data_IF_464963414377
#
_entry.id   IF_464963414377
#
_cell.length_a   1.000
_cell.length_b   1.000
_cell.length_c   1.000
_cell.angle_alpha   90.00
_cell.angle_beta   90.00
_cell.angle_gamma   90.00
#
_symmetry.space_group_name_H-M   'P 1'
#
loop_
_entity.id
_entity.type
_entity.pdbx_description
1 polymer ?
#
# COMPACT_ATOMS: atom_id res chain seq x y z
N UNK A 1 -22.60 -20.58 -8.47
CA UNK A 1 -21.21 -20.34 -7.68
C UNK A 1 -21.27 -18.51 -8.07
N UNK A 2 -21.31 -17.73 -7.43
CA UNK A 2 -20.77 -16.10 -7.62
C UNK A 2 -18.91 -16.33 -7.34
N UNK A 3 -18.38 -15.79 -8.11
CA UNK A 3 -16.93 -16.12 -8.44
C UNK A 3 -16.42 -14.34 -7.86
N UNK A 4 -16.22 -13.80 -6.67
CA UNK A 4 -15.62 -12.51 -6.46
C UNK A 4 -14.24 -12.71 -7.11
N UNK A 5 -13.78 -11.18 -7.53
CA UNK A 5 -12.31 -11.40 -8.14
C UNK A 5 -12.00 -9.87 -7.88
N UNK A 6 -10.83 -9.43 -6.90
CA UNK A 6 -10.81 -8.18 -6.64
C UNK A 6 -9.12 -7.67 -7.28
N UNK A 7 -8.95 -6.77 -8.63
CA UNK A 7 -7.77 -6.73 -8.82
C UNK A 7 -6.96 -5.10 -9.01
N UNK A 8 -5.92 -5.17 -8.63
CA UNK A 8 -5.26 -4.21 -7.79
C UNK A 8 -4.45 -3.18 -8.99
N UNK A 9 -5.05 -2.28 -9.63
CA UNK A 9 -3.72 -2.05 -10.45
C UNK A 9 -2.52 -0.64 -9.67
N UNK A 10 -1.45 -1.17 -9.17
CA UNK A 10 -0.54 -0.44 -8.60
C UNK A 10 0.52 0.58 -9.28
N UNK A 11 0.17 1.98 -9.19
CA UNK A 11 1.14 2.87 -9.48
C UNK A 11 2.61 2.72 -9.24
N UNK A 12 3.41 2.13 -9.59
CA UNK A 12 4.86 1.95 -9.56
C UNK A 12 5.52 3.40 -9.49
N UNK A 13 5.86 4.21 -8.05
CA UNK A 13 6.37 5.54 -8.32
C UNK A 13 8.17 5.28 -8.85
N UNK A 14 8.58 4.90 -9.77
CA UNK A 14 10.00 4.92 -10.20
C UNK A 14 11.03 5.80 -9.22
N UNK A 15 12.31 4.72 -8.80
CA UNK A 15 13.10 5.37 -8.26
C UNK A 15 13.96 6.28 -6.97
N UNK A 16 13.23 5.65 -6.19
CA UNK A 16 14.25 6.40 -5.26
C UNK A 16 14.98 4.44 -5.01
N UNK A 17 16.50 4.91 -4.29
CA UNK A 17 17.16 3.10 -3.77
C UNK A 17 17.10 3.28 -2.57
N UNK A 18 16.14 1.89 -2.66
CA UNK A 18 16.26 1.77 -1.13
C UNK A 18 17.06 1.21 -0.55
N UNK A 19 18.18 1.72 0.13
CA UNK A 19 18.97 0.92 1.16
C UNK A 19 18.77 -0.41 1.70
N UNK A 20 18.97 -1.47 1.67
CA UNK A 20 17.99 -2.35 2.94
C UNK A 20 18.33 -2.34 4.19
N UNK A 21 16.90 -2.17 4.73
CA UNK A 21 17.01 -2.10 5.92
C UNK A 21 17.59 -3.08 6.76
N UNK A 22 18.27 -2.46 7.78
CA UNK A 22 19.18 -3.60 8.54
C UNK A 22 18.23 -3.72 9.95
N UNK A 23 17.74 -5.29 9.50
CA UNK A 23 17.13 -6.07 10.52
C UNK A 23 17.51 -6.04 11.70
N UNK A 24 17.27 -5.05 12.97
CA UNK A 24 17.48 -5.25 14.59
C UNK A 24 17.08 -3.90 15.05
N UNK A 25 16.86 -3.83 16.04
CA UNK A 25 16.14 -2.69 16.82
C UNK A 25 17.49 -2.35 17.40
N UNK A 26 17.88 -1.29 16.45
CA UNK A 26 18.74 0.05 16.53
C UNK A 26 18.16 0.99 16.40
N UNK A 27 17.73 1.83 17.74
CA UNK A 27 17.59 3.13 17.16
C UNK A 27 18.21 3.94 16.44
N UNK A 28 17.39 4.11 15.07
CA UNK A 28 18.34 5.18 13.82
C UNK A 28 17.84 6.63 14.63
N UNK A 29 19.15 7.22 14.86
CA UNK A 29 19.07 8.53 15.05
C UNK A 29 19.40 9.09 13.44
N UNK A 30 18.35 10.03 13.29
CA UNK A 30 18.17 10.94 11.98
C UNK A 30 18.64 12.53 12.80
N UNK A 31 19.23 12.89 12.06
CA UNK A 31 19.84 14.71 12.50
C UNK A 31 19.07 15.42 11.12
N UNK A 32 18.49 16.24 12.13
CA UNK A 32 17.94 17.09 10.77
C UNK A 32 18.88 18.46 11.07
N UNK A 33 19.43 19.12 9.77
CA UNK A 33 20.23 19.93 9.36
C UNK A 33 19.05 20.84 8.92
N UNK A 34 19.33 22.69 9.01
CA UNK A 34 18.46 23.30 8.10
C UNK A 34 19.07 23.31 6.64
N UNK A 35 18.13 23.17 5.98
CA UNK A 35 18.43 23.16 4.15
C UNK A 35 17.65 24.54 3.06
N UNK A 36 17.55 25.54 3.98
CA UNK A 36 16.56 26.85 3.30
C UNK A 36 15.20 26.42 3.39
N UNK A 37 14.75 27.43 2.24
CA UNK A 37 13.14 27.21 1.86
C UNK A 37 13.01 25.87 1.25
N UNK A 38 12.45 24.82 0.72
CA UNK A 38 11.45 24.09 0.17
C UNK A 38 10.75 24.05 -0.80
N UNK A 39 10.89 24.38 -2.22
CA UNK A 39 10.18 24.47 -3.12
C UNK A 39 10.12 23.53 -4.30
N UNK A 40 8.89 23.01 -4.65
CA UNK A 40 8.27 22.20 -5.15
C UNK A 40 7.01 21.29 -4.96
N UNK A 41 6.79 20.91 -5.61
CA UNK A 41 5.80 19.94 -5.94
C UNK A 41 5.24 18.26 -5.72
N UNK A 42 4.56 17.79 -4.69
CA UNK A 42 4.93 16.39 -4.71
C UNK A 42 3.08 16.10 -4.56
N UNK A 43 2.92 14.25 -5.26
CA UNK A 43 1.85 13.73 -4.81
C UNK A 43 2.03 12.75 -4.19
N UNK A 44 1.33 13.05 -2.78
CA UNK A 44 1.31 12.11 -1.60
C UNK A 44 0.70 10.60 -1.66
N UNK A 45 1.59 9.59 -1.21
CA UNK A 45 1.31 8.47 -1.58
C UNK A 45 -0.41 8.06 -0.93
N UNK A 46 -1.07 6.99 -1.47
CA UNK A 46 -1.99 7.07 -0.58
C UNK A 46 -2.59 6.73 0.56
N UNK A 47 -3.77 7.42 1.44
CA UNK A 47 -3.69 7.12 2.32
C UNK A 47 -3.65 5.60 3.10
N UNK A 48 -3.56 5.68 3.73
CA UNK A 48 -3.35 4.03 4.57
C UNK A 48 -4.43 3.61 4.80
N UNK A 49 -5.39 4.25 5.77
CA UNK A 49 -6.11 4.04 6.30
C UNK A 49 -7.85 3.86 4.79
N UNK A 50 -7.62 4.92 3.97
CA UNK A 50 -8.18 4.61 3.00
C UNK A 50 -8.28 3.37 2.46
N UNK A 51 -6.88 2.74 2.48
CA UNK A 51 -6.40 1.84 1.65
C UNK A 51 -7.31 0.64 1.75
N UNK A 52 -7.01 0.39 3.46
CA UNK A 52 -7.72 -0.56 4.68
C UNK A 52 -8.96 -0.86 4.28
N UNK A 53 -9.53 0.32 4.60
CA UNK A 53 -11.27 0.52 4.15
C UNK A 53 -11.77 0.12 2.91
N UNK A 54 -10.80 0.49 1.74
CA UNK A 54 -11.49 0.25 0.33
C UNK A 54 -10.80 -1.30 0.15
N UNK A 55 -10.05 -2.00 0.45
CA UNK A 55 -9.72 -3.55 0.55
C UNK A 55 -10.92 -4.52 1.13
N UNK A 56 -11.55 -3.55 2.69
CA UNK A 56 -12.70 -4.53 3.15
C UNK A 56 -13.65 -4.71 2.18
N UNK A 57 -14.03 -3.78 1.37
CA UNK A 57 -14.92 -3.02 1.26
C UNK A 57 -15.28 -3.20 -0.78
N UNK A 58 -14.24 -3.75 -1.34
CA UNK A 58 -13.95 -4.22 -2.71
C UNK A 58 -13.98 -6.23 -1.91
N UNK A 59 -13.52 -6.56 -0.91
CA UNK A 59 -13.58 -7.88 -0.83
C UNK A 59 -14.55 -8.11 -0.49
N UNK A 60 -16.00 -7.71 -0.32
CA UNK A 60 -17.24 -8.23 0.08
C UNK A 60 -17.95 -7.14 -0.68
N UNK A 61 -17.80 -6.52 -1.81
CA UNK A 61 -18.46 -6.32 -2.95
C UNK A 61 -19.08 -7.35 -3.84
N UNK A 62 -20.43 -6.80 -4.61
CA UNK A 62 -20.42 -8.11 -5.64
C UNK A 62 -19.95 -8.11 -6.86
N UNK A 63 -19.24 -8.67 -7.29
CA UNK A 63 -18.79 -8.63 -8.81
C UNK A 63 -17.03 -8.57 -8.75
N UNK A 64 -16.69 -7.34 -9.39
CA UNK A 64 -15.69 -7.71 -9.76
C UNK A 64 -14.87 -6.09 -9.42
N UNK A 65 -14.15 -5.88 -7.99
CA UNK A 65 -13.68 -4.62 -7.67
C UNK A 65 -11.82 -4.31 -8.33
N UNK A 66 -11.87 -2.73 -8.56
CA UNK A 66 -10.30 -2.63 -9.08
C UNK A 66 -10.16 -1.31 -8.59
N UNK A 67 -9.29 -1.83 -7.14
CA UNK A 67 -8.61 -0.36 -6.38
C UNK A 67 -7.53 0.40 -7.30
N UNK A 68 -7.47 1.84 -7.31
CA UNK A 68 -6.28 2.51 -7.91
C UNK A 68 -5.82 3.33 -7.40
N UNK A 69 -4.26 3.29 -6.95
CA UNK A 69 -3.34 4.53 -6.43
C UNK A 69 -3.63 4.00 -4.36
N UNK A 70 -3.78 2.70 -4.76
CA UNK A 70 -4.18 2.55 -2.65
C UNK A 70 -2.35 2.42 -2.24
N UNK A 71 -2.42 2.29 -1.02
CA UNK A 71 -0.64 2.23 -0.61
C UNK A 71 -0.05 1.16 -0.38
N UNK A 72 1.01 0.92 -0.99
CA UNK A 72 1.36 -0.18 -0.69
C UNK A 72 2.46 0.00 1.08
N UNK A 73 2.24 -0.37 1.96
CA UNK A 73 2.62 -0.81 3.31
C UNK A 73 2.16 -2.14 3.68
N UNK A 74 3.21 -2.32 4.41
CA UNK A 74 3.41 -3.87 5.22
C UNK A 74 1.82 -4.25 6.14
N UNK A 75 0.93 -2.77 6.59
CA UNK A 75 -0.66 -3.39 6.84
C UNK A 75 -1.64 -3.69 5.64
N UNK A 76 -1.55 -2.93 4.58
CA UNK A 76 -1.63 -3.19 3.49
C UNK A 76 -1.48 -4.93 2.57
N UNK A 77 -0.31 -5.37 2.89
CA UNK A 77 0.17 -6.72 2.23
C UNK A 77 -0.61 -7.65 3.12
N UNK A 78 -0.84 -7.22 5.08
CA UNK A 78 -1.04 -8.15 5.83
C UNK A 78 -2.79 -8.35 5.81
N UNK A 79 -2.97 -7.18 5.36
CA UNK A 79 -4.65 -7.37 4.94
C UNK A 79 -4.74 -7.97 4.15
N UNK A 80 -4.04 -7.95 2.83
CA UNK A 80 -4.68 -9.13 1.98
C UNK A 80 -4.24 -10.21 2.07
N UNK A 81 -3.57 -10.57 2.76
CA UNK A 81 -2.82 -12.09 3.07
C UNK A 81 -4.01 -12.80 4.09
N UNK A 82 -4.89 -11.92 4.91
CA UNK A 82 -5.81 -12.37 5.51
C UNK A 82 -6.98 -12.31 4.93
N UNK A 83 -7.22 -11.51 3.79
CA UNK A 83 -8.41 -11.65 2.90
C UNK A 83 -8.54 -12.55 2.42
N UNK A 84 -7.32 -13.00 1.81
CA UNK A 84 -6.82 -14.23 0.71
C UNK A 84 -6.89 -15.67 1.68
N UNK A 85 -6.47 -16.10 3.09
CA UNK A 85 -6.78 -16.82 3.51
C UNK A 85 -8.16 -17.10 4.03
N UNK A 86 -9.24 -16.09 4.36
CA UNK A 86 -10.46 -16.14 4.26
C UNK A 86 -11.06 -16.62 2.60
N UNK A 87 -10.29 -17.18 1.86
CA UNK A 87 -10.80 -17.30 0.13
C UNK A 87 -10.80 -16.39 -0.79
N UNK A 88 -10.99 -15.35 -0.20
CA UNK A 88 -10.75 -13.71 -1.69
C UNK A 88 -10.11 -14.40 -2.65
N UNK A 89 -10.42 -14.11 -4.11
CA UNK A 89 -9.24 -13.99 -5.04
C UNK A 89 -8.96 -12.15 -5.10
N UNK A 90 -7.46 -12.23 -4.55
CA UNK A 90 -7.04 -10.79 -4.62
C UNK A 90 -5.82 -11.24 -5.41
N UNK A 91 -5.93 -10.12 -6.80
CA UNK A 91 -4.51 -10.29 -7.95
C UNK A 91 -3.87 -8.58 -7.36
N UNK A 92 -2.89 -8.51 -7.26
CA UNK A 92 -1.71 -7.26 -7.12
C UNK A 92 -0.71 -7.51 -8.36
N UNK A 93 -1.25 -6.27 -9.12
CA UNK A 93 -0.45 -5.95 -10.56
C UNK A 93 0.20 -4.58 -10.21
#
# INVERSE_FOLDING_TARGET
MHETKASFSQTDSSSATHASTPSGRGETIVEIIPGGAVTGTIQPPGSKSLTNRALICAAFASGTSQLTGALRSEDTEVMIDALRTIGLDIGVS
#
